data_IF_885840821747
#
_entry.id   IF_885840821747
#
_cell.length_a   1.000
_cell.length_b   1.000
_cell.length_c   1.000
_cell.angle_alpha   90.00
_cell.angle_beta   90.00
_cell.angle_gamma   90.00
#
_symmetry.space_group_name_H-M   'P 1'
#
loop_
_entity.id
_entity.type
_entity.pdbx_description
1 polymer ?
#
# COMPACT_ATOMS: atom_id res chain seq x y z
N UNK A 1 10.41 -15.59 13.48
CA UNK A 1 10.68 -15.37 11.94
C UNK A 1 11.71 -16.76 11.30
N UNK A 2 10.82 -17.78 11.08
CA UNK A 2 11.54 -18.17 10.67
C UNK A 2 12.30 -18.38 9.07
N UNK A 3 12.11 -17.65 8.37
CA UNK A 3 12.68 -17.01 7.24
C UNK A 3 13.69 -16.40 7.68
N UNK A 4 14.07 -15.66 8.70
CA UNK A 4 15.59 -15.42 9.03
C UNK A 4 16.75 -16.00 9.42
N UNK A 5 15.79 -18.04 10.52
CA UNK A 5 16.69 -18.62 10.69
C UNK A 5 17.62 -19.55 9.60
N UNK A 6 16.74 -19.24 7.70
CA UNK A 6 17.19 -19.71 7.01
C UNK A 6 17.68 -19.13 5.55
N UNK A 7 17.90 -17.92 6.45
CA UNK A 7 19.20 -16.83 6.18
C UNK A 7 18.08 -16.04 4.89
N UNK A 8 16.91 -15.72 4.72
CA UNK A 8 15.62 -14.84 4.00
C UNK A 8 15.83 -13.63 5.12
N UNK A 9 15.25 -12.28 4.08
CA UNK A 9 15.08 -11.08 4.79
C UNK A 9 13.45 -11.08 4.36
N UNK A 10 12.53 -12.15 4.02
CA UNK A 10 11.40 -12.02 3.65
C UNK A 10 10.94 -10.84 2.51
N UNK A 11 12.19 -10.50 2.02
CA UNK A 11 11.58 -9.81 0.79
C UNK A 11 11.93 -10.67 -0.50
N UNK A 12 10.52 -10.57 -1.07
CA UNK A 12 9.84 -11.72 -2.36
C UNK A 12 9.24 -10.56 -3.26
N UNK A 13 9.37 -10.69 -4.63
CA UNK A 13 8.59 -9.95 -5.40
C UNK A 13 8.00 -11.40 -6.74
N UNK A 14 6.76 -11.32 -7.61
CA UNK A 14 6.27 -12.42 -8.29
C UNK A 14 5.21 -12.50 -8.62
N UNK A 15 5.18 -13.31 -10.01
CA UNK A 15 3.39 -13.18 -10.31
C UNK A 15 3.33 -14.82 -9.89
N UNK A 16 2.70 -14.45 -8.48
CA UNK A 16 2.27 -15.86 -8.06
C UNK A 16 0.47 -15.37 -7.95
N UNK A 17 -0.65 -16.39 -7.78
CA UNK A 17 -1.76 -15.58 -7.57
C UNK A 17 -2.20 -14.88 -7.59
N UNK A 18 -2.36 -14.55 -6.01
CA UNK A 18 -2.42 -13.15 -5.68
C UNK A 18 -1.68 -12.43 -4.85
N UNK A 19 -0.43 -12.54 -4.36
CA UNK A 19 0.84 -11.94 -3.76
C UNK A 19 1.67 -11.13 -4.62
N UNK A 20 2.27 -10.12 -4.76
CA UNK A 20 3.22 -9.06 -5.74
C UNK A 20 4.57 -9.51 -5.01
N UNK A 21 4.11 -8.73 -3.85
CA UNK A 21 5.51 -8.64 -2.96
C UNK A 21 4.99 -8.82 -1.33
N UNK A 22 6.06 -9.37 -0.92
CA UNK A 22 6.03 -9.13 0.78
C UNK A 22 7.34 -9.16 1.13
N UNK A 23 7.33 -8.48 2.42
CA UNK A 23 8.20 -7.65 3.49
C UNK A 23 8.32 -8.53 4.69
N UNK A 24 9.56 -8.30 5.00
CA UNK A 24 9.67 -8.71 6.84
C UNK A 24 8.93 -7.24 7.54
N UNK A 25 8.16 -7.41 8.22
CA UNK A 25 7.27 -6.04 9.15
C UNK A 25 7.69 -6.67 10.36
N UNK A 26 8.77 -7.63 11.07
CA UNK A 26 9.16 -7.98 12.03
C UNK A 26 9.50 -6.63 13.05
N UNK A 27 9.63 -6.48 14.33
CA UNK A 27 10.16 -5.93 14.97
C UNK A 27 12.18 -6.16 15.41
N UNK A 28 12.69 -5.38 16.02
CA UNK A 28 14.57 -5.92 15.69
C UNK A 28 14.29 -6.76 15.99
N UNK A 29 13.48 -7.36 17.30
CA UNK A 29 13.73 -8.93 18.26
C UNK A 29 13.40 -10.01 16.95
N UNK A 30 13.08 -9.73 15.88
CA UNK A 30 12.87 -10.81 14.90
C UNK A 30 10.79 -11.92 15.85
N UNK A 31 10.76 -11.34 16.68
CA UNK A 31 9.74 -11.54 17.79
C UNK A 31 8.19 -10.89 17.60
N UNK A 32 7.25 -11.13 17.56
CA UNK A 32 6.52 -12.20 16.63
C UNK A 32 7.33 -11.58 15.58
N UNK A 33 7.02 -12.92 14.62
CA UNK A 33 7.71 -13.20 12.98
C UNK A 33 6.95 -12.57 12.19
N UNK A 34 6.35 -11.82 11.51
CA UNK A 34 5.30 -10.85 10.92
C UNK A 34 5.88 -10.79 9.15
N UNK A 35 5.09 -10.95 8.44
CA UNK A 35 5.51 -10.93 6.88
C UNK A 35 4.23 -9.59 6.65
N UNK A 36 4.08 -8.43 6.09
CA UNK A 36 3.48 -7.38 5.25
C UNK A 36 3.72 -8.21 3.60
N UNK A 37 2.53 -8.33 3.13
CA UNK A 37 2.22 -8.64 1.50
C UNK A 37 1.46 -7.65 0.94
N UNK A 38 1.37 -7.47 -0.06
CA UNK A 38 0.24 -6.63 -0.89
C UNK A 38 -0.15 -7.09 -2.19
N UNK A 39 -1.48 -7.44 -1.99
CA UNK A 39 -2.51 -7.93 -3.40
C UNK A 39 -2.81 -6.15 -4.11
N UNK A 40 -2.32 -5.83 -4.90
CA UNK A 40 -2.23 -4.84 -5.88
C UNK A 40 -2.51 -4.82 -7.41
N UNK A 41 -2.79 -3.70 -8.41
CA UNK A 41 -2.76 -3.68 -9.42
C UNK A 41 -4.37 -4.38 -10.22
N UNK A 42 -4.18 -5.55 -10.82
CA UNK A 42 -5.26 -5.89 -11.54
C UNK A 42 -6.12 -6.95 -10.60
N UNK A 43 -5.18 -8.02 -9.70
CA UNK A 43 -5.41 -9.01 -9.26
C UNK A 43 -6.81 -8.10 -7.99
N UNK A 44 -6.72 -7.05 -7.59
CA UNK A 44 -7.61 -7.26 -6.27
C UNK A 44 -8.84 -6.94 -6.60
N UNK A 45 -9.49 -7.11 -8.30
CA UNK A 45 -11.13 -7.00 -8.40
C UNK A 45 -11.38 -8.45 -8.31
N UNK A 46 -10.46 -9.30 -8.50
CA UNK A 46 -11.04 -10.54 -8.41
C UNK A 46 -10.89 -11.08 -6.64
N UNK A 47 -9.72 -10.77 -6.59
CA UNK A 47 -9.70 -10.98 -4.93
C UNK A 47 -10.83 -10.32 -4.06
N UNK A 48 -11.15 -9.78 -4.49
CA UNK A 48 -11.85 -8.77 -3.06
C UNK A 48 -13.40 -9.91 -3.67
N UNK A 49 -13.81 -10.34 -4.52
CA UNK A 49 -15.09 -11.06 -5.03
C UNK A 49 -15.27 -12.76 -4.01
N UNK A 50 -13.97 -13.18 -3.71
CA UNK A 50 -13.70 -14.45 -2.87
C UNK A 50 -13.97 -13.90 -1.65
N UNK A 51 -14.78 -15.27 -1.31
CA UNK A 51 -15.00 -15.35 0.45
C UNK A 51 -13.67 -14.91 0.94
N UNK A 52 -14.09 -14.79 2.33
CA UNK A 52 -13.20 -14.92 3.53
C UNK A 52 -11.84 -15.63 3.43
N UNK A 53 -12.32 -16.80 3.34
CA UNK A 53 -11.83 -18.13 3.14
C UNK A 53 -10.75 -18.63 1.93
N UNK A 54 -11.76 -18.40 0.94
CA UNK A 54 -10.94 -18.17 -0.71
C UNK A 54 -9.39 -17.09 -0.46
N UNK A 55 -10.02 -16.13 0.13
CA UNK A 55 -8.72 -15.26 0.17
C UNK A 55 -7.91 -15.76 0.82
N UNK A 56 -8.03 -16.45 2.24
CA UNK A 56 -6.75 -16.59 2.81
C UNK A 56 -6.12 -17.78 2.39
N UNK A 57 -6.91 -18.66 1.86
CA UNK A 57 -6.32 -20.06 1.14
C UNK A 57 -5.41 -19.49 0.06
N UNK A 58 -5.59 -18.53 -0.94
CA UNK A 58 -4.61 -18.21 -1.34
C UNK A 58 -3.33 -17.48 -0.82
N UNK A 59 -3.53 -16.37 -0.01
CA UNK A 59 -2.64 -15.67 0.24
C UNK A 59 -1.79 -16.89 1.19
N UNK A 60 -2.04 -17.74 1.80
CA UNK A 60 -1.61 -18.89 2.31
C UNK A 60 -0.46 -19.64 1.54
N UNK A 61 -1.79 -19.97 0.37
CA UNK A 61 -0.36 -21.00 -0.86
C UNK A 61 0.26 -19.99 -1.49
N UNK A 62 0.24 -18.78 -1.55
CA UNK A 62 1.56 -17.76 -1.98
C UNK A 62 2.24 -17.73 -1.31
N UNK A 63 2.31 -17.17 0.08
CA UNK A 63 3.12 -16.95 0.86
C UNK A 63 3.88 -18.45 1.29
N UNK A 64 3.18 -19.73 1.25
CA UNK A 64 4.11 -21.18 1.12
C UNK A 64 5.19 -21.27 -0.50
N UNK A 65 5.06 -20.40 -1.30
CA UNK A 65 5.04 -20.55 -2.27
C UNK A 65 6.82 -19.68 -2.45
N UNK A 66 6.88 -18.71 -1.43
CA UNK A 66 7.81 -17.69 -1.22
C UNK A 66 8.69 -18.19 0.03
N UNK A 67 8.20 -19.01 0.80
CA UNK A 67 8.90 -18.96 2.34
C UNK A 67 8.92 -20.21 2.72
N UNK A 68 8.39 -21.37 2.12
CA UNK A 68 7.62 -22.62 2.45
C UNK A 68 6.67 -22.99 3.49
N UNK A 69 6.16 -24.15 3.54
CA UNK A 69 5.02 -24.79 4.15
C UNK A 69 4.76 -24.10 5.45
N UNK A 70 5.50 -23.92 6.31
CA UNK A 70 5.81 -22.93 7.65
C UNK A 70 4.72 -21.74 7.47
N UNK A 71 5.00 -21.04 6.41
CA UNK A 71 3.69 -20.12 6.19
C UNK A 71 2.22 -20.08 5.77
N UNK A 72 1.88 -21.63 5.72
CA UNK A 72 0.68 -22.37 5.90
C UNK A 72 -0.11 -21.95 6.93
N UNK A 73 0.44 -21.87 7.90
CA UNK A 73 -0.08 -21.90 9.42
C UNK A 73 0.45 -21.07 10.76
N UNK A 74 0.10 -19.36 9.87
CA UNK A 74 0.29 -18.59 11.05
C UNK A 74 -0.24 -18.36 12.22
N UNK A 75 -0.27 -17.43 13.06
CA UNK A 75 -0.71 -17.43 14.65
C UNK A 75 -1.91 -16.60 13.75
N UNK A 76 -1.67 -15.59 12.73
CA UNK A 76 -2.79 -14.89 12.86
C UNK A 76 -3.04 -14.66 11.19
N UNK A 77 -3.81 -13.94 10.64
CA UNK A 77 -3.76 -13.68 9.33
C UNK A 77 -4.78 -12.49 8.90
N UNK A 78 -4.35 -10.97 8.95
CA UNK A 78 -5.41 -10.39 8.62
C UNK A 78 -4.93 -9.30 7.28
N UNK A 79 -6.19 -9.32 6.98
CA UNK A 79 -6.13 -8.57 5.49
C UNK A 79 -7.11 -7.50 5.75
N UNK A 80 -6.21 -6.73 5.29
CA UNK A 80 -7.08 -4.99 5.56
C UNK A 80 -7.34 -4.51 4.19
N UNK A 81 -8.61 -4.31 3.82
CA UNK A 81 -9.40 -3.71 2.42
C UNK A 81 -9.50 -2.58 2.24
N UNK A 82 -8.01 -2.30 1.96
CA UNK A 82 -8.36 0.16 1.69
C UNK A 82 -9.24 0.00 0.47
N UNK A 83 -9.97 -0.73 -0.01
CA UNK A 83 -10.07 -0.12 -1.16
C UNK A 83 -12.29 -0.56 -0.61
N UNK A 84 -12.27 -0.97 0.44
CA UNK A 84 -13.75 -0.98 1.00
C UNK A 84 -13.82 0.35 2.00
N UNK A 85 -12.78 1.26 2.07
CA UNK A 85 -12.46 2.18 3.74
C UNK A 85 -13.56 3.34 2.70
N UNK A 86 -14.13 3.98 3.25
CA UNK A 86 -15.18 5.14 2.89
C UNK A 86 -14.25 6.53 2.27
N UNK A 87 -13.04 6.65 3.40
CA UNK A 87 -12.67 7.82 3.38
C UNK A 87 -11.07 7.47 2.75
N UNK A 88 -11.11 6.75 2.80
CA UNK A 88 -9.42 5.96 1.76
C UNK A 88 -9.83 5.74 0.23
N UNK A 89 -10.78 4.71 0.00
CA UNK A 89 -11.08 3.93 -1.35
C UNK A 89 -10.02 3.30 -1.98
N UNK A 90 -8.79 3.16 -1.35
CA UNK A 90 -7.62 2.23 -1.94
C UNK A 90 -6.39 3.42 -1.79
N UNK A 91 -5.26 2.41 -2.10
CA UNK A 91 -4.15 2.86 -1.49
C UNK A 91 -2.94 1.99 -1.93
N UNK A 92 -1.90 2.26 -2.03
CA UNK A 92 -0.99 3.63 -1.09
C UNK A 92 -0.91 4.56 -2.35
N UNK A 93 -0.78 4.29 -3.82
CA UNK A 93 -0.92 5.53 -4.80
C UNK A 93 -1.55 5.53 -6.06
N UNK A 94 -2.00 5.98 -6.94
CA UNK A 94 -2.87 6.13 -7.67
C UNK A 94 -2.46 6.05 -9.13
N UNK A 95 -2.87 5.22 -9.40
CA UNK A 95 -2.33 5.03 -11.21
C UNK A 95 -3.30 5.59 -11.99
N UNK A 96 -2.44 6.84 -12.78
CA UNK A 96 -3.69 7.58 -13.68
C UNK A 96 -3.94 6.91 -15.18
N UNK A 97 -5.08 6.69 -15.94
CA UNK A 97 -5.28 6.60 -17.36
C UNK A 97 -4.29 7.22 -18.02
N UNK A 98 -4.17 6.46 -18.82
CA UNK A 98 -2.65 6.54 -20.38
C UNK A 98 -3.43 8.35 -21.01
N UNK A 99 -2.76 9.49 -21.31
CA UNK A 99 -2.64 10.64 -21.18
C UNK A 99 -3.19 11.50 -20.13
N UNK A 100 -3.52 11.05 -18.99
CA UNK A 100 -3.74 12.00 -17.34
C UNK A 100 -2.91 13.39 -17.54
N UNK A 101 -1.63 12.83 -17.15
CA UNK A 101 -0.42 13.53 -17.34
C UNK A 101 -0.53 14.48 -18.47
N UNK A 102 -0.64 14.44 -19.75
CA UNK A 102 -0.95 15.56 -20.60
C UNK A 102 -1.93 16.02 -20.46
N UNK A 103 -2.93 15.75 -20.00
CA UNK A 103 -4.02 16.41 -20.08
C UNK A 103 -3.88 17.35 -19.38
N UNK A 104 -4.37 16.84 -18.13
CA UNK A 104 -4.10 18.05 -16.62
C UNK A 104 -2.91 18.18 -16.14
N UNK A 105 -1.36 17.92 -16.81
CA UNK A 105 -0.45 19.07 -16.17
C UNK A 105 -0.04 18.92 -14.76
N UNK A 106 -0.15 19.94 -14.20
CA UNK A 106 -0.13 20.14 -12.99
C UNK A 106 -1.38 20.59 -11.95
N UNK A 107 -2.49 20.40 -12.58
CA UNK A 107 -3.98 21.30 -12.55
C UNK A 107 -4.51 20.34 -11.30
N UNK A 108 -4.38 19.11 -11.20
CA UNK A 108 -4.53 18.14 -9.95
C UNK A 108 -3.77 18.39 -8.52
N UNK A 109 -2.83 19.36 -9.06
CA UNK A 109 -1.97 20.12 -7.87
C UNK A 109 -2.57 21.24 -6.85
N UNK A 110 -3.58 21.98 -8.13
CA UNK A 110 -4.09 22.98 -7.57
C UNK A 110 -5.35 23.07 -6.82
N UNK A 111 -5.32 24.07 -5.88
CA UNK A 111 -6.15 23.70 -4.87
C UNK A 111 -7.88 24.66 -5.52
N UNK A 112 -8.86 24.11 -4.96
CA UNK A 112 -10.10 24.33 -5.01
C UNK A 112 -10.76 25.35 -4.83
N UNK A 113 -10.82 26.68 -4.78
CA UNK A 113 -11.37 27.66 -4.68
C UNK A 113 -10.56 27.69 -2.97
N UNK A 114 -11.78 27.19 -1.98
CA UNK A 114 -11.54 27.00 -0.49
C UNK A 114 -10.91 25.75 -0.05
N UNK A 115 -10.96 24.35 -0.89
CA UNK A 115 -10.06 23.43 -0.75
C UNK A 115 -9.32 23.65 -0.90
N UNK A 116 -8.09 23.27 -0.12
CA UNK A 116 -7.23 22.86 0.30
C UNK A 116 -6.48 21.12 0.06
N UNK A 117 -5.38 21.03 -0.84
CA UNK A 117 -4.97 19.69 -1.05
C UNK A 117 -4.31 19.52 0.02
N UNK A 118 -3.66 18.30 0.75
CA UNK A 118 -2.42 17.88 1.62
C UNK A 118 -2.42 16.65 1.23
N UNK A 119 -2.43 15.84 0.40
CA UNK A 119 -1.97 14.27 0.43
C UNK A 119 -0.70 14.69 -0.04
N UNK A 120 -0.33 12.65 -0.31
CA UNK A 120 1.56 12.70 -0.35
C UNK A 120 1.57 13.21 -2.28
N UNK A 121 0.65 12.96 -2.76
CA UNK A 121 0.39 13.07 -4.11
C UNK A 121 0.84 14.36 -4.30
N UNK A 122 0.38 15.45 -3.47
CA UNK A 122 0.83 16.83 -3.81
C UNK A 122 2.66 17.18 -3.67
N UNK A 123 3.12 16.05 -3.08
CA UNK A 123 4.70 16.59 -3.01
C UNK A 123 5.24 16.24 -4.27
N UNK A 124 6.15 17.46 -4.87
CA UNK A 124 7.19 17.37 -5.76
C UNK A 124 8.22 16.38 -5.87
N UNK A 125 8.38 15.84 -4.57
CA UNK A 125 9.89 15.15 -4.67
C UNK A 125 9.68 13.88 -3.77
N UNK A 126 8.68 13.55 -3.10
CA UNK A 126 8.59 12.08 -2.49
C UNK A 126 6.55 11.63 -2.30
N UNK A 127 6.00 12.32 -3.51
CA UNK A 127 4.96 11.32 -4.05
C UNK A 127 4.76 9.55 -3.60
N UNK A 128 3.98 9.23 -3.04
CA UNK A 128 3.58 8.09 -2.37
C UNK A 128 4.29 7.69 -0.92
N UNK A 129 5.01 8.52 -0.07
CA UNK A 129 6.17 8.53 0.87
C UNK A 129 5.28 9.35 2.21
N UNK A 130 5.89 8.82 3.10
CA UNK A 130 5.28 9.57 4.38
C UNK A 130 5.51 11.33 4.10
N UNK A 131 7.25 11.10 4.12
CA UNK A 131 7.99 12.65 3.51
C UNK A 131 7.10 13.62 3.21
N UNK A 132 6.39 13.12 1.60
CA UNK A 132 5.42 13.65 0.81
C UNK A 132 4.36 13.91 1.46
N UNK A 133 3.85 13.54 2.13
CA UNK A 133 2.58 13.64 2.76
C UNK A 133 2.94 14.85 4.24
N UNK A 134 3.96 14.60 4.77
CA UNK A 134 4.45 15.76 5.59
C UNK A 134 4.67 17.15 5.35
N UNK A 135 5.19 16.87 3.54
CA UNK A 135 5.71 18.30 3.51
C UNK A 135 4.41 18.89 2.35
N UNK A 136 3.61 17.92 1.95
CA UNK A 136 2.07 18.61 1.19
C UNK A 136 1.47 19.47 2.47
N UNK A 137 1.27 18.73 3.85
CA UNK A 137 0.99 19.54 4.71
C UNK A 137 1.11 20.40 5.32
N UNK A 138 2.42 20.70 5.38
CA UNK A 138 2.98 21.99 5.58
C UNK A 138 2.69 23.21 4.63
N UNK A 139 2.75 22.71 3.31
CA UNK A 139 2.86 23.56 2.17
C UNK A 139 1.31 23.97 2.13
N UNK A 140 -0.09 23.17 2.15
CA UNK A 140 -1.24 23.60 2.26
C UNK A 140 -1.45 24.21 3.35
N UNK A 141 -1.14 24.06 4.41
CA UNK A 141 -1.10 24.92 5.69
C UNK A 141 -0.37 26.48 5.44
N UNK A 142 0.81 26.99 5.20
CA UNK A 142 1.17 27.81 4.24
C UNK A 142 0.21 28.42 3.01
N UNK A 143 -0.76 28.14 2.14
CA UNK A 143 -1.66 28.54 1.46
C UNK A 143 -2.78 29.03 2.15
N UNK A 144 -2.66 28.00 2.96
CA UNK A 144 -3.93 28.16 3.30
C UNK A 144 -3.93 29.66 4.56
N UNK A 145 -2.97 29.91 5.49
CA UNK A 145 -2.78 31.17 6.12
C UNK A 145 -2.44 32.68 5.21
N UNK A 146 -2.20 32.34 3.68
CA UNK A 146 -1.79 33.18 3.14
C UNK A 146 -3.29 34.12 2.67
N UNK A 147 -4.11 33.08 2.81
CA UNK A 147 -5.92 33.24 2.42
C UNK A 147 -6.15 33.77 3.58
N UNK A 148 -6.25 33.82 4.68
CA UNK A 148 -6.64 33.89 6.05
C UNK A 148 -6.35 35.19 5.76
N UNK A 149 -4.84 35.57 6.35
CA UNK A 149 -4.37 37.01 6.46
C UNK A 149 -4.96 38.41 5.56
#
# INVERSE_FOLDING_TARGET
AFWRDQGYCAAGSGNLDVLEQTADACPPEGKPGIIASFVSGNKIGGFSQLSHQEQRDLVLKDLAAYWGPQAREPIELVIVRWTEDAWIGGGYGVTRSTGAWTAFGSGWQDDHGKVFWAGTEQSTRWPGYFEGAIEAGLAAVKRLNAVLA
#
